data_IF_426722320505
#
_entry.id   IF_426722320505
#
_cell.length_a   1.000
_cell.length_b   1.000
_cell.length_c   1.000
_cell.angle_alpha   90.00
_cell.angle_beta   90.00
_cell.angle_gamma   90.00
#
_symmetry.space_group_name_H-M   'P 1'
#
loop_
_entity.id
_entity.type
_entity.pdbx_description
1 polymer ?
#
# COMPACT_ATOMS: atom_id res chain seq x y z
N UNK A 1 -0.31 -52.66 -5.39
CA UNK A 1 -1.54 -52.01 -5.27
C UNK A 1 -1.38 -51.09 -4.57
N UNK A 2 -1.65 -49.77 -5.38
CA UNK A 2 -1.96 -48.49 -4.54
C UNK A 2 -3.11 -48.59 -4.44
N UNK A 3 -3.63 -48.42 -3.25
CA UNK A 3 -5.44 -48.05 -2.95
C UNK A 3 -5.67 -46.38 -3.21
N UNK A 4 -5.80 -46.03 -4.08
CA UNK A 4 -6.65 -44.31 -3.89
C UNK A 4 -7.34 -43.93 -3.03
N UNK A 5 -6.81 -43.46 -2.20
CA UNK A 5 -7.55 -42.55 -1.41
C UNK A 5 -9.54 -42.29 -1.53
N UNK A 6 -10.42 -42.33 -1.40
CA UNK A 6 -11.87 -42.12 -1.47
C UNK A 6 -12.54 -40.85 -1.74
N UNK A 7 -11.50 -40.03 -1.39
CA UNK A 7 -11.38 -38.78 -1.03
C UNK A 7 -11.25 -37.57 -2.48
N UNK A 8 -10.79 -38.23 -3.41
CA UNK A 8 -9.96 -37.67 -4.48
C UNK A 8 -11.21 -37.59 -5.98
N UNK A 9 -12.65 -38.44 -5.69
CA UNK A 9 -13.67 -38.54 -6.48
C UNK A 9 -14.78 -37.45 -6.36
N UNK A 10 -14.46 -36.23 -6.13
CA UNK A 10 -15.81 -35.30 -6.28
C UNK A 10 -14.81 -34.12 -6.76
N UNK A 11 -14.60 -33.94 -7.63
CA UNK A 11 -13.65 -32.78 -8.46
C UNK A 11 -13.77 -32.54 -9.85
N UNK A 12 -14.68 -32.84 -10.46
CA UNK A 12 -14.80 -32.14 -11.61
C UNK A 12 -15.28 -30.61 -11.72
N UNK A 13 -13.94 -29.79 -11.84
CA UNK A 13 -14.74 -28.11 -12.04
C UNK A 13 -13.61 -27.84 -12.90
N UNK A 14 -14.25 -27.28 -14.50
CA UNK A 14 -13.95 -26.51 -15.54
C UNK A 14 -12.56 -25.92 -15.59
N UNK A 15 -11.89 -25.84 -16.26
CA UNK A 15 -10.71 -25.29 -17.17
C UNK A 15 -11.42 -24.12 -17.28
N UNK A 16 -11.23 -22.77 -16.46
CA UNK A 16 -10.44 -21.54 -17.26
C UNK A 16 -10.15 -20.46 -16.23
N UNK A 17 -9.04 -20.15 -15.70
CA UNK A 17 -8.53 -19.30 -15.40
C UNK A 17 -8.85 -18.53 -13.69
N UNK A 18 -7.93 -18.29 -13.04
CA UNK A 18 -7.68 -18.59 -11.89
C UNK A 18 -8.37 -17.64 -10.83
N UNK A 19 -8.63 -16.56 -11.54
CA UNK A 19 -9.01 -14.73 -11.08
C UNK A 19 -10.23 -14.50 -10.67
N UNK A 20 -10.74 -14.45 -9.43
CA UNK A 20 -12.24 -14.80 -8.47
C UNK A 20 -13.57 -13.49 -9.66
N UNK A 21 -14.36 -13.99 -10.21
CA UNK A 21 -14.73 -13.88 -11.01
C UNK A 21 -14.56 -12.31 -12.42
N UNK A 22 -13.51 -13.14 -13.11
CA UNK A 22 -12.91 -12.62 -13.98
C UNK A 22 -13.60 -13.42 -15.54
N UNK A 23 -14.28 -12.12 -16.19
CA UNK A 23 -14.77 -12.64 -17.54
C UNK A 23 -14.05 -13.55 -18.70
N UNK A 24 -14.31 -14.87 -19.08
CA UNK A 24 -13.98 -15.70 -19.63
C UNK A 24 -13.68 -15.62 -21.06
N UNK A 25 -12.68 -15.43 -21.94
CA UNK A 25 -12.76 -14.85 -23.41
C UNK A 25 -12.83 -13.58 -23.99
N UNK A 26 -12.90 -12.68 -23.32
CA UNK A 26 -12.79 -11.25 -23.50
C UNK A 26 -12.36 -10.66 -22.90
N UNK A 27 -11.94 -9.84 -23.79
CA UNK A 27 -11.03 -8.19 -23.07
C UNK A 27 -11.13 -7.51 -22.28
N UNK A 28 -10.71 -7.00 -20.78
CA UNK A 28 -11.61 -6.91 -20.22
C UNK A 28 -12.25 -5.41 -20.58
N UNK A 29 -11.59 -4.37 -21.71
CA UNK A 29 -11.91 -3.13 -22.24
C UNK A 29 -13.67 -3.69 -22.73
N UNK A 30 -13.96 -4.54 -22.53
CA UNK A 30 -14.82 -4.91 -23.38
C UNK A 30 -16.11 -5.87 -22.24
N UNK A 31 -15.65 -6.31 -20.95
CA UNK A 31 -16.70 -6.94 -20.37
C UNK A 31 -17.36 -5.61 -19.19
N UNK A 32 -18.34 -6.12 -18.43
CA UNK A 32 -18.81 -5.54 -16.95
C UNK A 32 -17.77 -4.67 -15.88
N UNK A 33 -16.52 -5.34 -16.07
CA UNK A 33 -15.29 -5.56 -15.04
C UNK A 33 -14.67 -3.93 -15.02
N UNK A 34 -14.64 -3.48 -16.53
CA UNK A 34 -13.83 -2.57 -17.12
C UNK A 34 -14.95 -0.93 -16.47
N UNK A 35 -16.45 -1.23 -16.73
CA UNK A 35 -17.38 -0.14 -16.15
C UNK A 35 -17.39 -0.44 -14.24
N UNK A 36 -17.07 -1.07 -13.51
CA UNK A 36 -17.46 -1.35 -12.30
C UNK A 36 -17.12 -0.42 -11.69
N UNK A 37 -17.64 0.40 -10.33
CA UNK A 37 -17.08 1.23 -9.76
C UNK A 37 -16.05 0.73 -8.29
N UNK A 38 -15.15 1.61 -8.38
CA UNK A 38 -14.23 1.04 -7.08
C UNK A 38 -14.34 0.51 -5.96
N UNK A 39 -15.84 0.74 -5.50
CA UNK A 39 -16.04 -0.40 -4.24
C UNK A 39 -16.31 -2.07 -5.29
N UNK A 40 -16.83 -1.87 -6.14
CA UNK A 40 -16.78 -2.97 -7.12
C UNK A 40 -15.53 -4.10 -7.51
N UNK A 41 -14.40 -2.95 -7.44
CA UNK A 41 -13.32 -3.46 -7.82
C UNK A 41 -12.42 -3.70 -6.15
N UNK A 42 -12.83 -2.77 -5.42
CA UNK A 42 -11.71 -3.19 -3.99
C UNK A 42 -11.41 -4.61 -3.97
N UNK A 43 -12.36 -5.62 -3.83
CA UNK A 43 -12.09 -7.11 -3.71
C UNK A 43 -11.01 -7.42 -4.78
N UNK A 44 -10.83 -7.15 -5.94
CA UNK A 44 -9.47 -7.46 -6.73
C UNK A 44 -8.30 -6.75 -5.86
N UNK A 45 -8.28 -5.97 -4.83
CA UNK A 45 -7.22 -5.13 -4.35
C UNK A 45 -6.69 -5.96 -3.35
N UNK A 46 -7.83 -6.15 -2.40
CA UNK A 46 -7.96 -7.25 -1.25
C UNK A 46 -7.31 -8.98 -1.91
N UNK A 47 -7.64 -9.17 -2.78
CA UNK A 47 -7.41 -10.49 -3.60
C UNK A 47 -5.67 -10.52 -3.97
N UNK A 48 -5.42 -9.03 -4.56
CA UNK A 48 -4.25 -9.26 -5.15
C UNK A 48 -3.12 -9.77 -3.97
N UNK A 49 -3.32 -8.57 -2.44
CA UNK A 49 -2.64 -9.02 -0.99
C UNK A 49 -2.49 -10.28 -0.27
N UNK A 50 -4.12 -10.95 -0.72
CA UNK A 50 -4.00 -12.50 -0.02
C UNK A 50 -3.06 -13.32 -1.13
N UNK A 51 -3.24 -12.89 -2.72
CA UNK A 51 -2.65 -14.24 -3.58
C UNK A 51 -1.10 -13.79 -3.17
N UNK A 52 -0.97 -12.38 -2.96
CA UNK A 52 0.91 -12.41 -2.81
C UNK A 52 1.53 -13.00 -1.89
N UNK A 53 0.22 -13.26 -0.68
CA UNK A 53 0.81 -13.95 0.57
C UNK A 53 1.02 -15.26 0.72
N UNK A 54 -0.21 -15.63 0.21
CA UNK A 54 -0.82 -17.11 0.17
C UNK A 54 0.12 -18.20 -1.31
N UNK A 55 -0.08 -17.38 -2.41
CA UNK A 55 0.59 -17.79 -3.73
C UNK A 55 1.42 -16.89 -4.55
N UNK A 56 2.52 -16.45 -3.82
CA UNK A 56 3.35 -15.32 -4.31
C UNK A 56 4.26 -16.02 -6.33
N UNK A 57 3.41 -17.17 -6.66
CA UNK A 57 4.30 -17.46 -8.51
C UNK A 57 3.02 -17.22 -8.65
N UNK A 58 1.52 -16.21 -8.47
CA UNK A 58 0.35 -16.20 -9.21
C UNK A 58 0.51 -14.63 -9.89
N UNK A 59 -0.02 -14.88 -11.17
CA UNK A 59 0.28 -13.34 -11.95
C UNK A 59 -0.39 -11.84 -11.65
N UNK A 60 0.63 -11.61 -10.93
CA UNK A 60 0.52 -10.17 -10.57
C UNK A 60 0.59 -8.83 -11.35
N UNK A 61 0.35 -9.25 -12.82
CA UNK A 61 0.04 -8.26 -13.79
C UNK A 61 -1.29 -8.50 -14.56
N UNK A 62 -2.28 -9.27 -14.09
CA UNK A 62 -3.24 -9.76 -14.51
C UNK A 62 -3.88 -8.19 -14.93
N UNK A 63 -4.92 -8.15 -15.97
CA UNK A 63 -5.29 -7.07 -16.31
C UNK A 63 -6.48 -6.51 -15.23
N UNK A 64 -6.92 -7.14 -14.66
CA UNK A 64 -7.90 -6.90 -13.39
C UNK A 64 -7.74 -6.30 -12.36
N UNK A 65 -6.28 -6.93 -11.73
CA UNK A 65 -5.51 -6.03 -10.83
C UNK A 65 -5.12 -4.19 -11.16
N UNK A 66 -4.53 -4.37 -12.39
CA UNK A 66 -4.33 -3.24 -12.99
C UNK A 66 -5.33 -2.40 -12.65
N UNK A 67 -6.10 -2.66 -13.26
CA UNK A 67 -7.53 -1.62 -13.42
C UNK A 67 -8.01 -1.16 -11.95
N UNK A 68 -8.51 -2.39 -11.29
CA UNK A 68 -8.05 -2.38 -9.44
C UNK A 68 -7.50 -1.44 -9.03
N UNK A 69 -6.66 -1.18 -9.20
CA UNK A 69 -5.54 -0.26 -8.25
C UNK A 69 -5.30 1.26 -9.34
N UNK A 70 -5.31 1.12 -10.88
CA UNK A 70 -5.69 2.42 -11.33
C UNK A 70 -6.97 3.26 -10.80
N UNK A 71 -7.88 2.53 -10.48
CA UNK A 71 -9.22 3.38 -10.49
C UNK A 71 -9.18 3.57 -8.68
N UNK A 72 -8.42 2.53 -7.92
CA UNK A 72 -8.40 2.95 -6.60
C UNK A 72 -7.12 4.47 -6.09
N UNK A 73 -6.24 4.54 -7.17
CA UNK A 73 -5.13 5.52 -6.78
C UNK A 73 -5.27 6.61 -7.71
N UNK A 74 -6.69 6.71 -8.71
CA UNK A 74 -6.83 7.66 -9.27
C UNK A 74 -7.77 8.33 -8.09
N UNK A 75 -8.41 8.09 -6.73
CA UNK A 75 -8.74 8.83 -6.00
C UNK A 75 -7.78 9.20 -4.87
N UNK A 76 -7.07 8.97 -5.18
CA UNK A 76 -5.78 9.16 -3.74
C UNK A 76 -4.71 10.22 -4.53
N UNK A 77 -4.12 9.49 -5.43
CA UNK A 77 -2.83 10.59 -6.30
C UNK A 77 -3.30 12.00 -6.47
N UNK A 78 -5.00 12.00 -6.99
CA UNK A 78 -5.38 13.54 -6.97
C UNK A 78 -5.48 14.16 -6.18
N UNK A 79 -5.21 13.65 -4.58
CA UNK A 79 -5.85 14.33 -3.39
C UNK A 79 -4.51 14.66 -2.86
N UNK A 80 -3.52 13.89 -2.95
CA UNK A 80 -2.05 13.87 -2.51
C UNK A 80 -1.08 14.69 -3.17
N UNK A 81 -1.06 15.19 -4.45
CA UNK A 81 -0.40 15.77 -5.41
C UNK A 81 -0.95 17.26 -5.25
N UNK A 82 -1.97 16.95 -5.55
CA UNK A 82 -2.71 18.77 -5.78
C UNK A 82 -3.01 19.57 -3.97
N UNK A 83 -3.14 18.92 -3.32
CA UNK A 83 -3.87 19.29 -1.95
C UNK A 83 -2.75 19.41 -0.63
N UNK A 84 -2.41 18.51 -0.49
CA UNK A 84 -1.34 17.63 0.90
C UNK A 84 -0.31 18.14 0.66
N UNK A 85 0.59 17.76 -0.66
CA UNK A 85 2.16 17.90 -1.12
C UNK A 85 2.28 19.44 -1.24
N UNK A 86 3.08 20.38 -0.38
CA UNK A 86 3.73 21.49 -0.84
C UNK A 86 4.76 21.53 -1.76
N UNK A 87 4.24 22.57 -3.05
CA UNK A 87 5.52 22.57 -3.61
C UNK A 87 6.37 23.29 -2.89
N UNK A 88 6.38 24.13 -1.83
CA UNK A 88 7.52 24.66 -0.96
C UNK A 88 7.90 23.61 -0.03
N UNK A 89 7.91 22.10 -0.52
CA UNK A 89 8.61 21.43 0.61
C UNK A 89 9.87 21.29 0.27
N UNK A 90 11.13 21.05 0.79
CA UNK A 90 12.24 20.45 0.65
C UNK A 90 12.27 19.06 -0.25
N UNK A 91 13.22 18.94 -1.04
CA UNK A 91 13.38 17.49 -1.80
C UNK A 91 13.59 16.23 -0.71
N UNK A 92 14.63 16.31 0.27
CA UNK A 92 14.68 15.60 1.03
C UNK A 92 13.82 15.19 1.88
N UNK A 93 12.73 15.86 2.48
CA UNK A 93 11.49 15.88 3.07
C UNK A 93 10.65 14.89 2.55
N UNK A 94 10.66 15.64 0.94
CA UNK A 94 9.34 15.27 0.21
C UNK A 94 10.07 13.49 -0.23
N UNK A 95 11.00 13.29 -0.68
CA UNK A 95 11.86 12.08 -0.76
C UNK A 95 11.72 10.95 0.08
N UNK A 96 11.71 11.66 1.45
CA UNK A 96 11.78 10.31 2.42
C UNK A 96 10.42 10.72 2.83
N UNK A 97 9.75 11.14 2.57
CA UNK A 97 7.85 11.24 2.76
C UNK A 97 7.44 10.37 1.69
N UNK A 98 7.49 10.20 0.58
CA UNK A 98 7.67 9.20 -0.67
C UNK A 98 8.18 7.83 -0.26
N UNK A 99 9.06 7.59 -0.13
CA UNK A 99 9.90 6.29 -0.01
C UNK A 99 9.47 5.72 1.08
N UNK A 100 9.24 5.93 1.99
CA UNK A 100 9.45 5.68 3.42
C UNK A 100 7.39 5.02 4.07
N UNK A 101 7.37 3.78 4.43
CA UNK A 101 6.08 3.41 4.42
C UNK A 101 5.32 3.93 5.77
N UNK A 102 6.31 4.24 7.02
CA UNK A 102 5.83 4.57 8.05
C UNK A 102 6.26 6.05 8.61
N UNK A 103 5.48 6.39 9.34
CA UNK A 103 5.25 7.79 9.75
C UNK A 103 5.02 7.77 11.37
N UNK A 104 6.27 8.62 12.28
CA UNK A 104 5.72 8.65 13.42
C UNK A 104 6.12 10.31 13.60
N UNK A 105 5.49 10.79 14.29
CA UNK A 105 4.44 11.88 14.70
C UNK A 105 4.57 11.96 16.40
N UNK A 106 5.44 13.24 16.67
CA UNK A 106 5.66 13.37 18.34
C UNK A 106 5.64 15.24 18.74
N UNK A 107 4.50 15.39 19.46
CA UNK A 107 4.54 17.23 19.52
C UNK A 107 5.61 17.40 20.54
N UNK A 108 6.69 18.60 19.89
CA UNK A 108 7.68 19.12 20.74
C UNK A 108 7.29 19.65 21.69
N UNK A 109 7.46 19.40 22.79
CA UNK A 109 7.64 19.87 24.49
C UNK A 109 8.09 21.44 24.43
N UNK A 110 7.38 22.56 25.54
CA UNK A 110 7.74 23.54 25.28
C UNK A 110 8.56 24.56 25.65
N UNK A 111 9.78 23.62 25.64
CA UNK A 111 11.66 24.40 25.78
C UNK A 111 11.80 24.22 24.50
N UNK A 112 11.42 23.92 23.40
CA UNK A 112 12.05 23.72 21.75
C UNK A 112 11.72 25.51 21.07
N UNK A 113 11.43 26.45 21.95
CA UNK A 113 11.19 27.62 21.21
C UNK A 113 12.19 28.03 20.18
N UNK A 114 11.93 28.20 18.95
CA UNK A 114 12.81 29.33 17.90
C UNK A 114 13.16 27.85 16.55
N UNK A 115 12.67 27.17 16.70
CA UNK A 115 12.97 26.22 15.69
C UNK A 115 12.10 26.59 14.32
N UNK A 116 12.36 26.42 13.24
CA UNK A 116 11.76 26.62 12.02
C UNK A 116 10.89 25.60 11.46
N UNK A 117 10.37 25.49 10.49
CA UNK A 117 10.00 24.60 10.20
C UNK A 117 10.70 23.96 9.23
N UNK A 118 11.33 22.55 9.14
CA UNK A 118 12.15 22.52 8.19
C UNK A 118 11.91 21.71 6.61
N UNK A 119 10.51 21.00 6.96
CA UNK A 119 9.54 20.97 5.61
C UNK A 119 9.82 22.30 4.83
N UNK A 120 8.99 23.16 4.75
CA UNK A 120 8.80 24.09 3.99
C UNK A 120 10.63 25.42 4.21
N UNK A 121 11.20 25.16 5.24
CA UNK A 121 12.50 25.53 5.57
C UNK A 121 12.25 26.76 5.95
N UNK A 122 11.19 27.37 5.97
CA UNK A 122 10.42 28.93 6.63
C UNK A 122 11.55 28.93 8.54
N UNK A 123 11.56 29.76 8.63
CA UNK A 123 12.13 30.01 10.04
C UNK A 123 11.26 30.81 11.02
N UNK A 124 10.32 31.70 10.43
CA UNK A 124 8.84 31.81 10.89
C UNK A 124 7.97 31.31 11.37
N UNK A 125 7.78 30.06 10.84
CA UNK A 125 7.00 29.50 10.89
C UNK A 125 7.51 28.54 12.02
N UNK A 126 6.76 28.50 13.29
CA UNK A 126 7.14 28.03 14.94
C UNK A 126 7.33 26.00 14.21
N UNK A 127 8.23 25.45 14.57
CA UNK A 127 8.06 23.79 14.88
C UNK A 127 7.21 23.84 16.11
N UNK A 128 6.34 23.06 16.01
CA UNK A 128 5.50 22.45 17.33
C UNK A 128 5.30 20.60 17.16
N UNK A 129 6.08 20.22 16.21
CA UNK A 129 5.96 18.90 16.07
C UNK A 129 7.19 18.72 15.51
N UNK A 130 7.71 17.25 15.72
CA UNK A 130 8.33 16.17 14.70
C UNK A 130 8.16 15.14 14.48
N UNK A 131 8.41 14.81 13.07
CA UNK A 131 8.24 14.21 12.19
C UNK A 131 9.58 12.88 12.01
N UNK A 132 9.54 11.37 11.54
CA UNK A 132 10.18 10.94 11.30
C UNK A 132 9.58 9.88 10.43
N UNK A 133 9.97 9.37 8.97
CA UNK A 133 10.11 8.62 8.52
C UNK A 133 10.52 7.76 8.37
N UNK A 134 9.95 6.51 8.89
CA UNK A 134 10.46 5.27 8.81
C UNK A 134 10.20 3.82 7.68
N UNK A 135 11.15 2.94 7.80
CA UNK A 135 11.05 1.63 7.36
C UNK A 135 11.85 1.71 6.18
N UNK A 136 12.17 0.48 5.40
CA UNK A 136 12.67 0.22 4.29
C UNK A 136 12.08 0.94 2.76
N UNK A 137 12.92 1.01 2.05
CA UNK A 137 12.38 1.86 1.09
C UNK A 137 12.05 1.22 -0.03
N UNK A 138 10.84 1.26 -0.89
CA UNK A 138 9.95 0.24 -1.45
C UNK A 138 9.23 0.66 -2.87
N UNK A 139 8.80 -0.24 -3.78
CA UNK A 139 8.18 -0.05 -5.15
C UNK A 139 6.83 0.47 -4.88
N UNK A 140 5.95 1.26 -4.99
CA UNK A 140 4.74 1.17 -4.67
C UNK A 140 3.89 0.04 -5.12
N UNK A 141 4.23 -0.17 -6.41
CA UNK A 141 3.18 -0.88 -7.59
C UNK A 141 3.66 -2.37 -6.88
N UNK A 142 4.48 -3.00 -6.49
CA UNK A 142 5.02 -4.53 -6.29
C UNK A 142 4.74 -4.41 -4.57
N UNK A 143 5.45 -3.53 -3.70
CA UNK A 143 5.32 -3.47 -2.52
C UNK A 143 6.86 -4.15 -1.88
N UNK A 144 7.89 -4.37 -2.70
CA UNK A 144 8.86 -5.10 -2.68
C UNK A 144 9.86 -4.15 -2.08
N UNK A 145 10.97 -4.16 -1.65
CA UNK A 145 11.74 -3.66 -0.41
C UNK A 145 12.71 -2.94 -2.05
N UNK A 146 13.17 -2.17 -2.06
CA UNK A 146 14.56 -1.41 -3.16
C UNK A 146 16.10 -1.70 -2.84
N UNK A 147 16.23 -2.85 -3.46
CA UNK A 147 17.13 -3.39 -3.52
C UNK A 147 18.60 -2.57 -4.22
N UNK A 148 19.75 -2.78 -3.27
CA UNK A 148 20.87 -2.42 -3.99
C UNK A 148 21.53 -2.60 -5.30
N UNK A 149 20.72 -3.39 -5.68
CA UNK A 149 21.10 -4.16 -6.96
C UNK A 149 19.78 -3.15 -8.32
N UNK A 150 18.85 -2.02 -7.43
CA UNK A 150 18.02 -1.85 -8.33
C UNK A 150 18.56 -0.27 -9.14
N UNK A 151 19.88 0.15 -8.03
CA UNK A 151 20.40 0.98 -8.65
C UNK A 151 21.44 1.23 -9.70
N UNK A 152 21.17 1.54 -11.25
CA UNK A 152 21.68 1.09 -12.48
C UNK A 152 22.99 2.61 -12.14
N UNK A 153 22.73 3.06 -11.06
CA UNK A 153 23.77 4.24 -11.44
C UNK A 153 24.60 4.22 -9.97
N UNK A 154 26.36 3.94 -10.69
CA UNK A 154 27.25 3.97 -10.00
C UNK A 154 27.19 3.22 -8.28
N UNK A 155 28.09 2.45 -7.34
CA UNK A 155 28.09 2.00 -6.56
C UNK A 155 28.06 3.07 -5.03
N UNK A 156 26.87 2.61 -4.89
CA UNK A 156 26.36 3.27 -3.67
C UNK A 156 27.20 3.41 -3.11
N UNK A 157 27.58 4.90 -2.31
CA UNK A 157 28.42 5.11 -1.38
C UNK A 157 28.15 5.16 0.10
N UNK A 158 28.79 4.17 0.76
CA UNK A 158 28.29 3.38 1.90
C UNK A 158 27.42 4.41 2.64
N UNK A 159 26.26 3.89 3.02
CA UNK A 159 25.46 4.27 3.60
C UNK A 159 24.28 5.12 3.47
N UNK A 160 24.38 5.68 1.95
CA UNK A 160 23.40 6.10 0.84
C UNK A 160 22.18 5.49 1.00
N UNK A 161 21.03 5.38 1.47
CA UNK A 161 19.85 4.92 0.50
C UNK A 161 18.84 5.63 -0.56
N UNK A 162 18.30 4.39 -1.32
CA UNK A 162 17.93 5.22 -2.49
C UNK A 162 16.25 4.52 -2.60
N UNK A 163 15.38 5.65 -3.66
CA UNK A 163 13.98 5.54 -3.53
C UNK A 163 13.92 4.63 -4.90
N UNK A 164 12.58 4.51 -5.05
CA UNK A 164 12.18 3.70 -6.29
C UNK A 164 12.64 3.85 -7.93
N UNK A 165 12.77 5.89 -7.51
CA UNK A 165 13.35 6.25 -8.71
C UNK A 165 15.09 6.58 -8.78
N UNK A 166 15.34 6.11 -7.60
CA UNK A 166 16.75 6.07 -7.67
C UNK A 166 17.48 7.72 -7.02
N UNK A 167 16.31 7.82 -6.40
CA UNK A 167 17.06 9.63 -5.83
C UNK A 167 17.37 9.43 -4.23
N UNK A 168 18.43 9.26 -4.29
CA UNK A 168 19.00 9.61 -2.89
C UNK A 168 18.18 10.10 -1.70
N UNK A 169 17.86 9.85 -0.64
CA UNK A 169 17.01 9.39 0.21
C UNK A 169 17.68 9.71 1.79
N UNK A 170 17.06 10.31 2.73
CA UNK A 170 17.94 10.50 3.99
C UNK A 170 17.68 9.53 4.88
N UNK A 171 18.75 9.02 5.51
CA UNK A 171 18.32 7.73 6.35
C UNK A 171 17.16 7.88 7.78
N UNK A 172 16.89 7.14 7.94
CA UNK A 172 15.20 6.39 8.83
C UNK A 172 15.39 7.51 10.22
N UNK A 173 17.08 7.91 10.77
CA UNK A 173 16.89 8.40 11.73
C UNK A 173 16.88 10.25 11.62
N UNK A 174 16.20 10.31 10.51
CA UNK A 174 16.77 12.00 9.77
C UNK A 174 15.04 12.17 10.78
N UNK A 175 14.91 13.03 11.91
CA UNK A 175 13.86 13.62 12.36
C UNK A 175 13.91 15.54 11.53
N UNK A 176 12.91 15.50 11.71
CA UNK A 176 12.18 17.10 10.87
C UNK A 176 11.23 17.46 12.02
N UNK A 177 11.48 18.92 12.06
CA UNK A 177 11.05 19.73 12.87
C UNK A 177 9.84 20.50 12.10
N UNK A 178 8.78 20.22 12.37
CA UNK A 178 7.80 20.83 11.06
C UNK A 178 6.92 22.14 12.04
N UNK A 179 5.70 22.86 11.52
CA UNK A 179 4.98 23.50 11.72
C UNK A 179 3.94 22.72 11.69
N UNK A 180 2.21 23.42 12.52
CA UNK A 180 1.35 22.59 12.50
C UNK A 180 0.65 21.94 11.07
N UNK A 181 0.76 22.94 9.99
CA UNK A 181 0.24 23.25 8.79
C UNK A 181 1.13 22.21 7.70
N UNK A 182 2.61 22.36 7.94
CA UNK A 182 3.04 21.03 7.47
C UNK A 182 2.84 19.90 7.55
N UNK A 183 3.37 19.63 9.32
CA UNK A 183 2.75 18.08 10.09
C UNK A 183 1.67 17.93 9.35
N UNK A 184 -0.07 18.48 10.10
CA UNK A 184 -1.12 17.89 9.26
C UNK A 184 -1.30 17.78 8.15
N UNK A 185 -0.55 17.98 6.78
CA UNK A 185 -0.15 17.86 5.25
C UNK A 185 1.01 16.91 5.33
N UNK A 186 1.75 16.53 5.80
CA UNK A 186 2.47 15.50 5.55
C UNK A 186 1.85 14.06 6.12
N UNK A 187 1.53 14.44 7.31
CA UNK A 187 0.64 12.98 7.55
C UNK A 187 -0.63 12.29 6.71
N UNK A 188 -1.73 13.87 6.64
CA UNK A 188 -2.45 13.41 5.46
C UNK A 188 -1.48 12.57 4.35
N UNK A 189 -0.91 13.59 3.37
CA UNK A 189 -0.04 12.99 2.15
C UNK A 189 0.73 11.83 2.45
N UNK A 190 1.24 11.57 3.42
CA UNK A 190 1.85 9.92 3.83
C UNK A 190 0.84 8.80 3.84
N UNK A 191 0.24 8.93 4.70
CA UNK A 191 -1.29 7.52 4.31
C UNK A 191 -1.78 7.83 3.57
N UNK A 192 -2.36 8.81 2.56
CA UNK A 192 -2.73 8.68 1.48
C UNK A 192 -1.53 7.83 0.14
N UNK A 193 -0.31 8.37 0.03
CA UNK A 193 0.63 7.85 -0.77
C UNK A 193 0.86 6.46 -0.14
N UNK A 194 0.48 5.93 0.88
CA UNK A 194 1.07 4.47 1.02
C UNK A 194 0.05 3.74 1.38
N UNK A 195 -0.94 4.59 0.84
CA UNK A 195 -2.42 3.28 0.80
C UNK A 195 -2.53 1.69 0.89
N UNK A 196 -1.70 1.44 -0.31
CA UNK A 196 -1.57 -0.04 -0.58
C UNK A 196 -0.60 -0.63 0.25
N UNK A 197 0.65 -0.26 0.82
CA UNK A 197 0.94 -0.29 1.85
C UNK A 197 0.47 -0.81 3.45
N UNK A 198 -0.41 -0.17 3.75
CA UNK A 198 -1.29 0.09 5.01
C UNK A 198 -1.89 -0.97 4.71
N UNK A 199 -2.82 -1.35 3.41
CA UNK A 199 -3.73 -2.39 3.03
C UNK A 199 -3.12 -3.52 3.05
N UNK A 200 -1.62 -4.12 2.84
CA UNK A 200 -1.43 -4.57 2.41
C UNK A 200 -0.99 -5.76 4.06
N UNK A 201 -0.18 -4.37 5.26
CA UNK A 201 0.39 -4.68 6.31
C UNK A 201 -1.18 -4.83 7.30
N UNK A 202 -2.16 -4.23 7.02
CA UNK A 202 -3.41 -4.73 7.57
C UNK A 202 -3.86 -6.57 7.15
N UNK A 203 -3.89 -6.73 5.87
CA UNK A 203 -3.93 -8.24 5.43
C UNK A 203 -3.49 -9.41 6.17
N UNK A 204 -2.44 -9.11 5.59
CA UNK A 204 -1.07 -9.50 6.63
C UNK A 204 -1.35 -10.16 8.12
N UNK A 205 -1.46 -8.81 8.34
CA UNK A 205 -2.19 -9.24 10.12
C UNK A 205 -3.09 -9.73 10.33
N UNK A 206 -4.23 -9.74 9.09
CA UNK A 206 -5.34 -10.53 9.66
C UNK A 206 -5.32 -12.16 9.38
N UNK A 207 -4.40 -12.36 8.41
CA UNK A 207 -4.11 -14.25 7.69
C UNK A 207 -3.45 -14.38 8.62
N UNK A 208 -2.43 -13.40 9.42
CA UNK A 208 -1.66 -13.96 10.60
C UNK A 208 -2.23 -14.33 11.78
N UNK A 209 -3.48 -13.79 12.19
CA UNK A 209 -4.04 -13.51 13.40
C UNK A 209 -5.32 -14.66 13.38
N UNK A 210 -5.81 -15.12 11.90
CA UNK A 210 -6.66 -16.06 11.45
C UNK A 210 -6.28 -17.63 11.24
N UNK A 211 -4.79 -17.62 11.52
CA UNK A 211 -4.02 -18.64 11.76
C UNK A 211 -3.79 -18.97 9.86
N UNK A 212 -3.89 -18.74 8.77
CA UNK A 212 -3.72 -18.65 7.60
C UNK A 212 -2.52 -19.07 7.19
N UNK A 213 -1.68 -18.34 8.44
CA UNK A 213 0.27 -17.95 8.29
C UNK A 213 1.32 -19.07 9.58
N UNK A 214 -0.07 -20.13 9.72
CA UNK A 214 0.60 -20.84 10.93
C UNK A 214 1.46 -21.76 10.00
N UNK A 215 2.90 -22.48 11.20
CA UNK A 215 3.90 -23.39 10.83
C UNK A 215 3.12 -23.95 9.71
N UNK A 216 1.98 -25.37 10.73
CA UNK A 216 1.62 -26.08 10.14
C UNK A 216 1.40 -25.42 8.70
N UNK A 217 0.52 -24.91 8.41
CA UNK A 217 -0.25 -23.76 6.77
C UNK A 217 0.65 -23.93 5.72
N UNK A 218 1.77 -23.22 6.34
CA UNK A 218 2.77 -22.72 5.55
C UNK A 218 4.02 -24.22 5.26
N UNK A 219 4.08 -25.22 5.93
CA UNK A 219 4.13 -26.74 5.62
C UNK A 219 3.98 -27.14 4.54
N UNK A 220 2.33 -27.57 4.58
CA UNK A 220 1.33 -27.82 4.33
C UNK A 220 1.28 -27.31 2.34
N UNK A 221 1.17 -26.00 2.59
CA UNK A 221 1.10 -24.58 1.27
C UNK A 221 2.37 -25.00 0.50
N UNK A 222 3.38 -25.58 1.16
CA UNK A 222 4.33 -25.63 0.44
C UNK A 222 4.60 -26.73 -0.66
N UNK A 223 3.54 -27.80 -0.40
CA UNK A 223 3.34 -28.82 -1.12
C UNK A 223 2.41 -28.65 -2.21
N UNK A 224 1.82 -27.77 -2.39
CA UNK A 224 0.87 -27.66 -3.48
C UNK A 224 1.19 -26.60 -4.53
N UNK A 225 0.70 -26.83 -5.61
CA UNK A 225 1.27 -25.94 -6.73
C UNK A 225 0.26 -24.56 -6.95
N UNK A 226 1.14 -23.48 -7.68
CA UNK A 226 0.78 -22.76 -7.63
C UNK A 226 -1.36 -22.69 -8.24
N UNK A 227 -1.65 -23.40 -8.89
CA UNK A 227 -2.96 -23.32 -9.32
C UNK A 227 -4.35 -23.58 -7.69
N UNK A 228 -3.10 -24.60 -7.19
CA UNK A 228 -4.02 -24.95 -5.49
C UNK A 228 -3.78 -23.70 -4.82
N UNK A 229 -2.51 -23.24 -4.43
CA UNK A 229 -2.58 -22.22 -3.97
C UNK A 229 -3.61 -20.77 -4.00
N UNK A 230 -3.73 -21.03 -5.24
CA UNK A 230 -4.16 -19.71 -6.18
C UNK A 230 -6.03 -19.88 -5.77
N UNK A 231 -6.40 -21.20 -6.01
CA UNK A 231 -7.92 -21.58 -5.11
C UNK A 231 -8.22 -21.53 -3.78
N UNK A 232 -6.93 -21.71 -3.22
CA UNK A 232 -7.05 -21.28 -1.65
C UNK A 232 -6.81 -19.89 -1.04
N UNK A 233 -6.15 -19.29 -2.06
CA UNK A 233 -6.46 -17.86 -1.69
C UNK A 233 -7.61 -17.18 -2.01
N UNK A 234 -8.29 -17.49 -2.93
CA UNK A 234 -9.45 -17.31 -3.84
C UNK A 234 -10.29 -17.59 -2.40
N UNK A 235 -10.73 -18.76 -1.90
CA UNK A 235 -11.80 -19.32 -0.69
C UNK A 235 -11.19 -18.21 0.36
N UNK A 236 -10.25 -17.86 0.90
CA UNK A 236 -9.54 -16.81 1.77
C UNK A 236 -10.72 -15.44 1.77
N UNK A 237 -10.54 -15.26 0.52
CA UNK A 237 -11.09 -13.82 0.06
C UNK A 237 -12.99 -13.81 0.43
N UNK A 238 -13.11 -14.83 0.07
CA UNK A 238 -14.88 -15.18 -0.18
C UNK A 238 -15.06 -14.98 1.69
N UNK A 239 -14.37 -15.91 2.29
CA UNK A 239 -14.63 -15.80 3.51
C UNK A 239 -14.35 -14.25 4.56
N UNK A 240 -13.00 -13.26 3.85
CA UNK A 240 -13.39 -11.83 4.18
C UNK A 240 -14.26 -11.64 3.96
N UNK A 241 -15.04 -11.85 2.64
CA UNK A 241 -16.01 -11.50 2.04
C UNK A 241 -17.80 -11.61 2.84
N UNK A 242 -17.70 -12.89 3.21
CA UNK A 242 -18.60 -13.35 3.93
C UNK A 242 -18.83 -12.68 5.43
N UNK A 243 -17.58 -12.64 5.79
CA UNK A 243 -16.95 -11.80 7.47
C UNK A 243 -17.35 -10.29 7.25
N UNK A 244 -17.49 -9.72 6.08
CA UNK A 244 -17.86 -8.47 5.84
C UNK A 244 -16.84 -7.46 5.96
N UNK A 245 -15.05 -8.24 6.20
CA UNK A 245 -14.24 -7.54 6.48
C UNK A 245 -13.76 -6.82 5.24
N UNK A 246 -14.16 -7.36 3.79
CA UNK A 246 -13.67 -6.00 2.56
C UNK A 246 -14.30 -4.94 2.38
N UNK A 247 -16.01 -5.31 3.22
CA UNK A 247 -16.38 -4.19 3.14
C UNK A 247 -16.82 -2.71 3.98
N UNK A 248 -15.67 -3.72 5.06
CA UNK A 248 -15.53 -2.61 5.79
C UNK A 248 -14.31 -2.09 5.63
N UNK A 249 -13.29 -2.50 5.14
CA UNK A 249 -12.09 -2.25 4.82
C UNK A 249 -12.41 -0.80 3.88
N UNK A 250 -12.98 -1.54 2.39
CA UNK A 250 -12.91 -0.41 1.75
C UNK A 250 -14.08 1.20 2.18
N UNK A 251 -14.90 0.61 3.35
CA UNK A 251 -15.53 1.92 4.21
C UNK A 251 -14.66 2.77 4.86
N UNK A 252 -13.29 2.24 5.58
CA UNK A 252 -11.96 3.08 6.44
C UNK A 252 -11.51 3.50 5.08
N UNK A 253 -11.23 3.11 3.85
CA UNK A 253 -10.14 4.06 2.90
C UNK A 253 -11.33 4.85 2.00
N UNK A 254 -12.63 4.92 1.99
CA UNK A 254 -13.58 5.56 1.72
C UNK A 254 -13.62 7.04 2.92
N UNK A 255 -13.58 6.49 4.12
CA UNK A 255 -13.73 7.57 4.68
C UNK A 255 -12.46 8.24 5.67
N UNK A 256 -11.16 7.97 4.71
CA UNK A 256 -9.85 8.59 4.63
C UNK A 256 -9.90 9.24 3.71
N UNK A 257 -10.37 8.62 2.73
CA UNK A 257 -9.76 9.56 1.34
C UNK A 257 -11.09 10.81 1.24
N UNK A 258 -12.58 10.94 1.58
CA UNK A 258 -13.12 11.78 1.92
C UNK A 258 -12.96 12.98 3.09
N UNK A 259 -12.75 11.99 4.08
CA UNK A 259 -11.99 13.26 5.67
C UNK A 259 -10.86 14.12 4.21
N UNK A 260 -10.26 13.29 3.96
CA UNK A 260 -8.94 14.08 2.82
C UNK A 260 -9.26 15.50 1.48
N UNK A 261 -10.35 14.59 1.33
CA UNK A 261 -11.50 15.58 0.05
C UNK A 261 -11.68 16.70 0.71
N UNK A 262 -12.41 16.70 2.15
CA UNK A 262 -13.03 17.61 2.93
C UNK A 262 -11.89 18.64 3.34
N UNK A 263 -11.35 17.91 4.54
CA UNK A 263 -9.84 18.65 5.23
C UNK A 263 -9.56 20.24 4.14
N UNK A 264 -10.06 21.20 4.92
CA UNK A 264 -9.52 22.58 4.46
C UNK A 264 -7.84 22.77 4.08
N UNK A 265 -7.46 23.16 2.97
CA UNK A 265 -6.44 23.38 2.97
C UNK A 265 -6.22 24.68 3.55
N UNK A 266 -5.04 24.12 4.96
CA UNK A 266 -5.38 25.35 6.56
C UNK A 266 -4.43 26.09 6.28
N UNK A 267 -3.36 26.36 4.52
CA UNK A 267 -3.00 27.66 4.60
C UNK A 267 -3.47 27.85 3.15
N UNK A 268 -3.71 29.47 3.23
CA UNK A 268 -4.34 30.67 2.31
C UNK A 268 -3.10 30.85 2.83
N UNK A 269 -1.94 30.98 1.98
CA UNK A 269 -0.45 32.12 2.34
C UNK A 269 -1.38 33.77 2.07
N UNK A 270 -1.00 34.42 2.35
CA UNK A 270 -1.14 35.68 2.50
C UNK A 270 -0.05 36.37 1.90
N UNK A 271 -0.42 36.60 0.43
CA UNK A 271 0.64 37.35 -0.46
C UNK A 271 1.03 38.56 -0.09
#
# INVERSE_FOLDING_TARGET
MFQEDENDEDFIVSDEDDTLGAPVDMPLAFTNVATMKAKGLFKYAVQWFVQRKINPAFDHDAEIYDLAFKKLDDQVKGLVGSKFTSSVWRQDFTYALQARPEIIVNELSGGFKGLGCEACGRQSHPATFTIQFQGTPYHIETLDEVSEEDSDDEPARRGEQYDSKGRVIPSEDRIYNLGVFCKNNATTAHTLAHWRYHLNDWIVDYLENQGYCSAEKLVERERWSTKKRGKYANEVVEEMMKAGEIERLYRDFQAETDTAREAKQLWRGRK
#
